data_IF_837403905655
#
_entry.id   IF_837403905655
#
_cell.length_a   1.000
_cell.length_b   1.000
_cell.length_c   1.000
_cell.angle_alpha   90.00
_cell.angle_beta   90.00
_cell.angle_gamma   90.00
#
_symmetry.space_group_name_H-M   'P 1'
#
loop_
_entity.id
_entity.type
_entity.pdbx_description
1 polymer ?
#
# COMPACT_ATOMS: atom_id res chain seq x y z
N UNK A 1 -37.82 -1.21 18.86
CA UNK A 1 -37.32 -1.62 17.03
C UNK A 1 -36.87 -0.61 15.89
N UNK A 2 -37.95 0.58 15.87
CA UNK A 2 -37.76 1.67 15.45
C UNK A 2 -36.45 2.01 15.00
N UNK A 3 -35.86 2.72 16.53
CA UNK A 3 -34.89 3.53 17.31
C UNK A 3 -33.51 2.78 16.45
N UNK A 4 -33.13 1.29 16.66
CA UNK A 4 -32.15 0.77 16.14
C UNK A 4 -32.53 0.27 14.71
N UNK A 5 -33.14 0.33 13.85
CA UNK A 5 -33.90 0.38 12.43
C UNK A 5 -33.09 1.53 11.88
N UNK A 6 -33.32 2.81 12.62
CA UNK A 6 -33.06 4.11 12.20
C UNK A 6 -31.69 3.76 12.24
N UNK A 7 -31.45 3.71 13.34
CA UNK A 7 -29.28 3.51 13.60
C UNK A 7 -28.87 2.85 12.46
N UNK A 8 -28.98 1.58 12.47
CA UNK A 8 -28.58 0.62 11.56
C UNK A 8 -28.67 1.28 10.10
N UNK A 9 -29.71 1.68 9.38
CA UNK A 9 -29.33 2.75 8.32
C UNK A 9 -29.06 3.70 8.08
N UNK A 10 -28.98 4.24 8.89
CA UNK A 10 -27.69 5.93 8.88
C UNK A 10 -26.78 5.13 8.86
N UNK A 11 -26.18 4.22 9.57
CA UNK A 11 -24.80 3.49 9.47
C UNK A 11 -24.17 3.11 8.32
N UNK A 12 -25.52 2.30 7.43
CA UNK A 12 -25.06 1.82 6.18
C UNK A 12 -24.87 2.87 5.40
N UNK A 13 -25.80 4.16 5.22
CA UNK A 13 -25.50 5.54 4.47
C UNK A 13 -24.35 6.07 4.53
N UNK A 14 -24.02 6.23 5.62
CA UNK A 14 -22.88 6.27 6.13
C UNK A 14 -21.40 6.23 5.61
N UNK A 15 -21.35 4.76 5.66
CA UNK A 15 -20.47 3.85 5.57
C UNK A 15 -20.26 3.71 4.11
N UNK A 16 -21.50 3.59 3.13
CA UNK A 16 -21.21 3.94 1.68
C UNK A 16 -21.29 5.11 1.04
N UNK A 17 -21.60 6.01 1.58
CA UNK A 17 -21.18 7.88 1.47
C UNK A 17 -19.33 7.95 1.14
N UNK A 18 -19.09 7.27 2.73
CA UNK A 18 -17.49 7.33 3.05
C UNK A 18 -16.94 6.55 1.63
N UNK A 19 -17.64 5.36 2.21
CA UNK A 19 -16.50 4.23 0.64
C UNK A 19 -16.43 5.09 -0.66
N UNK A 20 -17.49 5.50 -1.44
CA UNK A 20 -17.97 6.74 -2.58
C UNK A 20 -17.06 7.54 -2.33
N UNK A 21 -16.95 8.32 -1.00
CA UNK A 21 -16.35 9.26 -1.62
C UNK A 21 -14.50 9.09 -1.45
N UNK A 22 -13.78 8.16 -0.53
CA UNK A 22 -13.12 7.37 -0.76
C UNK A 22 -11.89 7.08 -2.28
N UNK A 23 -13.07 6.50 -2.85
CA UNK A 23 -13.08 6.16 -4.05
C UNK A 23 -12.81 6.88 -5.06
N UNK A 24 -13.46 8.20 -5.24
CA UNK A 24 -13.70 9.33 -5.81
C UNK A 24 -12.46 9.88 -5.76
N UNK A 25 -11.99 10.23 -4.06
CA UNK A 25 -11.01 10.67 -4.20
C UNK A 25 -9.79 10.56 -4.50
N UNK A 26 -9.48 8.92 -4.13
CA UNK A 26 -8.27 8.32 -4.74
C UNK A 26 -8.11 7.96 -6.37
N UNK A 27 -9.34 7.94 -6.90
CA UNK A 27 -9.25 8.20 -8.66
C UNK A 27 -8.67 9.80 -8.85
N UNK A 28 -9.12 10.75 -8.42
CA UNK A 28 -8.62 12.08 -8.55
C UNK A 28 -7.10 12.27 -8.11
N UNK A 29 -6.55 11.91 -7.18
CA UNK A 29 -5.32 11.46 -6.92
C UNK A 29 -4.17 11.05 -7.57
N UNK A 30 -4.79 9.60 -7.92
CA UNK A 30 -4.24 9.10 -9.52
C UNK A 30 -4.11 9.65 -10.57
N UNK A 31 -5.40 10.41 -10.95
CA UNK A 31 -5.03 11.03 -12.05
C UNK A 31 -4.31 12.54 -12.22
N UNK A 32 -4.23 13.29 -11.03
CA UNK A 32 -3.29 14.21 -10.86
C UNK A 32 -1.43 13.97 -10.55
N UNK A 33 -1.57 12.49 -10.35
CA UNK A 33 -0.04 11.81 -10.40
C UNK A 33 0.47 11.61 -11.41
N UNK A 34 -0.61 10.69 -12.30
CA UNK A 34 -0.49 10.57 -13.66
C UNK A 34 0.24 11.77 -14.85
N UNK A 35 -0.53 12.73 -14.81
CA UNK A 35 -0.28 13.95 -15.48
C UNK A 35 0.14 14.47 -15.14
N UNK A 36 0.90 14.69 -13.65
CA UNK A 36 2.61 15.45 -13.36
C UNK A 36 3.61 14.13 -13.50
N UNK A 37 3.61 13.20 -13.66
CA UNK A 37 4.19 12.04 -14.19
C UNK A 37 4.86 12.53 -15.80
N UNK A 38 3.67 12.77 -16.42
CA UNK A 38 3.30 12.67 -18.05
C UNK A 38 4.45 13.92 -17.86
N UNK A 39 3.76 15.27 -17.40
CA UNK A 39 3.97 16.87 -17.53
C UNK A 39 5.89 16.53 -17.42
N UNK A 40 6.16 15.96 -16.51
CA UNK A 40 7.35 15.24 -16.14
C UNK A 40 8.45 14.95 -16.98
N UNK A 41 7.89 13.78 -17.80
CA UNK A 41 8.74 13.03 -19.13
C UNK A 41 8.54 14.41 -19.91
N UNK A 42 7.48 14.94 -20.35
CA UNK A 42 7.00 16.22 -21.63
C UNK A 42 8.50 16.86 -21.36
N UNK A 43 8.67 17.52 -19.91
CA UNK A 43 9.37 18.43 -19.83
C UNK A 43 10.96 18.33 -19.27
N UNK A 44 11.16 16.61 -19.77
CA UNK A 44 12.74 16.57 -19.64
C UNK A 44 13.74 16.71 -20.54
N UNK A 45 14.67 16.71 -20.02
CA UNK A 45 15.45 17.12 -21.11
C UNK A 45 16.20 16.56 -22.33
N UNK A 46 16.38 16.76 -23.70
CA UNK A 46 16.60 15.70 -24.48
C UNK A 46 17.70 14.60 -24.14
N UNK A 47 19.13 14.56 -23.43
CA UNK A 47 19.69 13.81 -23.07
C UNK A 47 18.88 12.54 -22.11
N UNK A 48 18.24 13.28 -21.62
CA UNK A 48 17.34 12.23 -20.63
C UNK A 48 16.78 10.95 -21.42
N UNK A 49 15.77 11.39 -22.55
CA UNK A 49 15.21 10.97 -23.55
C UNK A 49 15.96 9.58 -24.52
N UNK A 50 17.27 9.79 -24.61
CA UNK A 50 18.40 9.00 -25.06
C UNK A 50 19.09 8.10 -24.30
N UNK A 51 18.98 8.83 -22.76
CA UNK A 51 19.49 7.73 -21.72
C UNK A 51 18.74 6.23 -21.15
N UNK A 52 17.22 7.15 -21.12
CA UNK A 52 16.14 6.23 -20.85
C UNK A 52 15.31 5.39 -21.62
N UNK A 53 15.42 4.09 -21.66
CA UNK A 53 14.54 3.22 -22.85
C UNK A 53 13.03 3.48 -22.54
N UNK A 54 12.70 3.82 -23.90
CA UNK A 54 11.07 4.47 -23.91
C UNK A 54 10.03 3.24 -23.45
N UNK A 55 10.60 2.01 -23.18
CA UNK A 55 9.65 0.68 -22.86
C UNK A 55 9.91 0.77 -20.76
N UNK A 56 11.32 1.33 -20.50
CA UNK A 56 10.62 1.55 -19.34
C UNK A 56 9.76 2.93 -18.77
N UNK A 57 9.71 3.71 -19.48
CA UNK A 57 9.17 4.97 -18.90
C UNK A 57 7.47 4.27 -19.24
N UNK A 58 7.35 3.64 -20.40
CA UNK A 58 5.79 2.97 -20.60
C UNK A 58 5.64 2.13 -19.10
N UNK A 59 6.30 1.27 -18.65
CA UNK A 59 6.10 0.15 -18.04
C UNK A 59 5.75 0.86 -16.78
N UNK A 60 6.67 2.14 -16.42
CA UNK A 60 6.25 2.75 -15.35
C UNK A 60 4.85 3.50 -15.50
N UNK A 61 4.45 4.07 -16.22
CA UNK A 61 3.13 4.57 -16.39
C UNK A 61 2.13 3.38 -16.42
N UNK A 62 2.42 2.83 -17.00
CA UNK A 62 0.98 1.66 -17.10
C UNK A 62 0.98 0.78 -15.91
N UNK A 63 2.49 -0.10 -15.26
CA UNK A 63 2.20 -1.17 -14.57
C UNK A 63 2.29 -0.54 -12.90
N UNK A 64 3.20 0.58 -13.02
CA UNK A 64 3.55 1.50 -11.70
C UNK A 64 2.16 2.23 -11.28
N UNK A 65 1.71 3.25 -12.07
CA UNK A 65 0.69 3.60 -11.75
C UNK A 65 -0.65 2.89 -11.59
N UNK A 66 -0.95 1.89 -12.39
CA UNK A 66 -2.09 0.51 -12.54
C UNK A 66 -1.90 0.00 -11.28
N UNK A 67 -0.78 -0.48 -10.57
CA UNK A 67 -0.51 -0.62 -8.99
C UNK A 67 -0.74 0.30 -7.94
N UNK A 68 -0.38 1.36 -8.07
CA UNK A 68 -1.05 2.94 -7.13
C UNK A 68 -2.67 2.76 -7.33
N UNK A 69 -2.83 2.40 -8.32
CA UNK A 69 -4.74 2.53 -8.30
C UNK A 69 -5.38 1.51 -7.74
N UNK A 70 -4.94 0.30 -8.07
CA UNK A 70 -5.46 -0.66 -7.50
C UNK A 70 -4.99 -1.28 -5.91
N UNK A 71 -3.68 -1.50 -5.95
CA UNK A 71 -3.39 -2.15 -4.49
C UNK A 71 -2.69 -1.04 -3.65
N UNK A 72 -2.75 -0.26 -4.12
CA UNK A 72 -2.57 1.00 -3.20
C UNK A 72 -3.37 1.35 -2.55
N UNK A 73 -4.74 1.66 -3.67
CA UNK A 73 -5.87 2.28 -2.65
C UNK A 73 -6.79 1.40 -1.91
N UNK A 74 -6.93 0.14 -2.37
CA UNK A 74 -6.93 -0.83 -1.51
C UNK A 74 -6.85 -0.91 -0.11
N UNK A 75 -5.15 -0.90 -0.40
CA UNK A 75 -4.24 -0.79 0.82
C UNK A 75 -4.59 0.28 2.19
N UNK A 76 -4.87 1.80 1.45
CA UNK A 76 -5.08 2.41 1.94
C UNK A 76 -6.99 2.86 2.93
N UNK A 77 -7.77 2.00 2.05
CA UNK A 77 -8.63 1.82 2.12
C UNK A 77 -8.80 1.17 3.37
N UNK A 78 -8.27 0.07 3.59
CA UNK A 78 -8.18 -1.11 4.69
C UNK A 78 -7.58 -0.24 6.05
N UNK A 79 -6.46 0.67 5.68
CA UNK A 79 -5.46 1.24 6.65
C UNK A 79 -6.54 2.25 7.33
N UNK A 80 -7.54 2.96 6.12
CA UNK A 80 -8.42 3.69 7.05
C UNK A 80 -9.37 3.23 7.81
N UNK A 81 -9.86 2.03 7.62
CA UNK A 81 -10.91 1.58 7.97
C UNK A 81 -11.55 0.36 9.25
N UNK A 82 -9.80 -0.33 8.94
CA UNK A 82 -9.74 -1.62 10.22
C UNK A 82 -9.50 -1.08 11.21
N UNK A 83 -8.19 -0.49 11.29
CA UNK A 83 -7.69 -0.09 12.38
C UNK A 83 -8.71 0.64 13.78
N UNK A 84 -8.90 1.59 12.81
CA UNK A 84 -9.85 2.60 14.00
C UNK A 84 -10.93 1.77 14.27
N UNK A 85 -11.98 1.08 13.52
CA UNK A 85 -12.99 0.43 14.05
C UNK A 85 -12.83 -0.62 15.04
N UNK A 86 -11.76 -1.52 14.97
CA UNK A 86 -11.21 -2.07 16.10
C UNK A 86 -10.48 -1.59 17.34
N UNK A 87 -9.89 -0.40 17.10
CA UNK A 87 -9.80 0.39 17.64
C UNK A 87 -10.83 1.29 19.14
N UNK A 88 -11.71 1.50 18.08
CA UNK A 88 -12.80 2.14 18.70
C UNK A 88 -13.79 1.03 19.26
N UNK A 89 -13.96 -0.11 18.90
CA UNK A 89 -14.78 -1.22 19.57
C UNK A 89 -14.02 -1.66 20.95
N UNK A 90 -12.52 -1.81 20.63
CA UNK A 90 -12.46 -2.53 22.15
C UNK A 90 -12.08 -1.04 23.30
N UNK A 91 -12.23 -0.12 22.92
CA UNK A 91 -12.32 1.32 23.75
C UNK A 91 -13.18 1.37 24.33
N UNK A 92 -14.66 1.13 23.23
CA UNK A 92 -16.40 1.25 23.96
C UNK A 92 -15.99 0.27 24.70
N UNK A 93 -15.75 -0.91 24.53
CA UNK A 93 -16.11 -1.87 25.52
C UNK A 93 -15.50 -2.35 26.89
N UNK A 94 -14.31 -1.53 26.78
CA UNK A 94 -13.03 -1.25 27.75
C UNK A 94 -13.93 0.04 29.02
N UNK A 95 -14.50 0.60 28.36
CA UNK A 95 -14.91 2.16 29.07
C UNK A 95 -16.29 1.83 29.70
N UNK A 96 -17.11 0.98 28.99
CA UNK A 96 -18.54 1.31 29.27
C UNK A 96 -18.76 -0.40 29.97
N UNK A 97 -18.22 -1.03 29.81
CA UNK A 97 -18.25 -2.43 30.73
C UNK A 97 -18.04 -2.16 31.82
N UNK A 98 -16.38 -2.14 31.95
CA UNK A 98 -15.40 -1.89 33.05
C UNK A 98 -14.85 -0.78 33.51
N UNK A 99 -15.03 0.67 33.83
CA UNK A 99 -14.14 1.86 33.92
C UNK A 99 -13.19 1.58 34.32
N UNK A 100 -12.68 0.37 35.33
CA UNK A 100 -11.08 0.72 35.69
C UNK A 100 -10.37 -0.02 34.78
N UNK A 101 -10.53 -0.97 33.92
CA UNK A 101 -10.24 -1.99 33.08
C UNK A 101 -9.62 -0.63 31.91
N UNK A 102 -10.47 0.59 31.90
CA UNK A 102 -9.86 1.63 30.73
C UNK A 102 -8.14 2.40 31.35
N UNK A 103 -7.69 2.15 32.83
CA UNK A 103 -6.31 2.16 33.32
C UNK A 103 -5.38 1.36 32.72
N UNK A 104 -5.91 0.25 32.50
CA UNK A 104 -4.62 -0.82 31.66
C UNK A 104 -4.65 -0.73 30.40
N UNK A 105 -5.91 -0.18 29.70
CA UNK A 105 -5.45 -0.22 28.48
C UNK A 105 -4.65 0.59 27.45
N UNK A 106 -4.57 1.76 28.46
CA UNK A 106 -3.84 2.77 28.11
C UNK A 106 -2.02 2.50 27.72
N UNK A 107 -1.56 2.06 29.13
CA UNK A 107 -0.36 1.21 28.86
C UNK A 107 -0.01 0.12 27.69
N UNK A 108 -1.16 -0.54 27.45
CA UNK A 108 -1.28 -1.79 26.81
C UNK A 108 -1.20 -1.09 24.88
N UNK A 109 -2.38 0.21 24.72
CA UNK A 109 -1.91 0.48 23.51
C UNK A 109 -0.97 1.42 23.28
N UNK A 110 0.04 1.84 24.09
CA UNK A 110 1.42 2.51 24.00
C UNK A 110 2.27 1.12 23.45
N UNK A 111 2.11 0.25 24.84
CA UNK A 111 3.22 -0.88 24.23
C UNK A 111 2.85 -1.27 23.44
N UNK A 112 2.00 -1.88 22.39
CA UNK A 112 1.18 -2.25 21.18
C UNK A 112 1.75 -1.44 20.24
N UNK A 113 1.82 0.30 20.31
CA UNK A 113 1.87 0.90 19.21
C UNK A 113 3.56 1.24 19.12
N UNK A 114 4.52 0.83 19.98
CA UNK A 114 5.70 1.02 20.10
C UNK A 114 6.24 -1.04 19.81
N UNK A 115 5.35 -1.46 19.50
CA UNK A 115 6.08 -2.66 18.96
C UNK A 115 5.34 -2.92 17.48
N UNK A 116 3.99 -2.16 17.09
CA UNK A 116 4.17 -1.77 15.74
C UNK A 116 5.36 -1.32 14.86
N UNK A 117 5.57 -0.35 15.86
CA UNK A 117 6.65 0.68 15.20
C UNK A 117 7.93 -0.27 15.19
N UNK A 118 8.57 -0.88 15.81
CA UNK A 118 9.36 -1.60 15.80
C UNK A 118 9.22 -2.48 14.64
N UNK A 119 8.68 -3.82 14.71
CA UNK A 119 8.33 -4.73 13.63
C UNK A 119 8.11 -3.94 11.93
N UNK A 120 7.40 -2.93 12.19
CA UNK A 120 7.03 -1.83 10.67
C UNK A 120 8.83 -1.64 10.23
N UNK A 121 9.33 -1.21 11.04
CA UNK A 121 11.09 -1.04 10.77
C UNK A 121 12.35 -2.13 10.16
N UNK A 122 11.40 -3.27 11.15
CA UNK A 122 11.98 -4.52 11.01
C UNK A 122 11.65 -5.05 9.46
N UNK A 123 10.55 -5.03 9.32
CA UNK A 123 9.65 -5.36 8.12
C UNK A 123 10.11 -4.47 7.20
N UNK A 124 10.60 -3.37 6.90
CA UNK A 124 10.82 -2.50 5.77
C UNK A 124 12.60 -3.34 5.60
N UNK A 125 13.47 -3.65 6.24
CA UNK A 125 14.65 -4.12 6.10
C UNK A 125 14.54 -5.38 5.60
N UNK A 126 13.61 -6.64 6.27
CA UNK A 126 13.34 -7.48 5.34
C UNK A 126 12.71 -7.67 4.13
N UNK A 127 11.98 -6.64 3.98
CA UNK A 127 11.16 -6.25 2.17
C UNK A 127 12.37 -6.28 1.38
N UNK A 128 13.48 -5.27 1.78
CA UNK A 128 14.99 -5.00 1.04
C UNK A 128 15.65 -6.34 0.87
N UNK A 129 15.94 -7.20 1.62
CA UNK A 129 16.72 -8.30 1.64
C UNK A 129 16.14 -8.94 1.16
N UNK A 130 14.87 -8.80 0.75
CA UNK A 130 14.08 -10.42 -0.02
C UNK A 130 14.04 -9.16 -1.49
N UNK A 131 14.15 -8.25 -1.44
CA UNK A 131 14.25 -8.07 -3.16
C UNK A 131 16.11 -7.76 -3.66
N UNK A 132 16.78 -7.76 -2.45
CA UNK A 132 18.36 -7.74 -2.86
C UNK A 132 18.49 -9.44 -3.17
N UNK A 133 17.85 -10.21 -2.77
CA UNK A 133 18.22 -11.83 -2.64
C UNK A 133 17.54 -12.32 -3.65
N UNK A 134 15.75 -11.70 -4.51
CA UNK A 134 15.44 -12.18 -5.89
C UNK A 134 16.37 -11.58 -6.64
N UNK A 135 17.18 -10.70 -6.75
CA UNK A 135 17.71 -9.66 -7.95
C UNK A 135 19.03 -10.82 -8.39
N UNK A 136 19.86 -11.28 -7.72
CA UNK A 136 20.95 -12.07 -8.64
C UNK A 136 21.24 -13.27 -8.67
N UNK A 137 19.67 -14.03 -8.22
CA UNK A 137 18.82 -15.15 -8.99
C UNK A 137 18.42 -14.94 -10.21
N UNK A 138 17.62 -14.35 -10.52
CA UNK A 138 17.12 -13.78 -11.69
C UNK A 138 17.89 -13.31 -12.91
N UNK A 139 19.16 -12.64 -12.30
CA UNK A 139 20.56 -12.30 -13.55
C UNK A 139 21.17 -13.49 -13.73
N UNK A 140 21.54 -14.19 -12.62
CA UNK A 140 22.19 -15.62 -13.08
C UNK A 140 21.31 -16.29 -13.67
N UNK A 141 20.15 -16.58 -14.33
CA UNK A 141 19.51 -17.34 -14.91
C UNK A 141 19.46 -16.85 -16.14
N UNK A 142 19.16 -15.28 -16.32
CA UNK A 142 19.30 -14.71 -17.24
C UNK A 142 21.00 -14.83 -18.15
N UNK A 143 21.46 -15.18 -17.31
CA UNK A 143 23.16 -15.29 -17.93
C UNK A 143 23.49 -16.29 -18.29
N UNK A 144 23.17 -17.84 -17.32
CA UNK A 144 23.47 -19.15 -17.96
C UNK A 144 22.12 -19.24 -19.44
N UNK A 145 21.03 -18.78 -19.30
CA UNK A 145 20.67 -18.73 -20.77
C UNK A 145 20.89 -18.43 -22.01
N UNK A 146 21.40 -17.20 -22.02
CA UNK A 146 22.22 -16.51 -22.88
C UNK A 146 24.06 -17.44 -23.39
N UNK A 147 24.78 -17.99 -22.12
CA UNK A 147 25.55 -18.72 -22.29
C UNK A 147 25.39 -20.05 -22.33
N UNK A 148 24.46 -20.61 -22.60
CA UNK A 148 23.84 -22.01 -22.81
C UNK A 148 24.16 -22.69 -24.43
N UNK A 149 24.49 -21.62 -25.28
CA UNK A 149 24.89 -22.09 -26.60
C UNK A 149 26.58 -22.41 -25.96
N UNK A 150 27.00 -21.61 -25.78
CA UNK A 150 28.76 -21.92 -25.35
C UNK A 150 28.74 -23.05 -24.60
N UNK A 151 28.11 -23.04 -23.64
CA UNK A 151 28.04 -24.40 -21.90
C UNK A 151 28.12 -25.83 -23.02
N UNK A 152 27.10 -25.34 -24.21
CA UNK A 152 26.65 -26.51 -24.79
C UNK A 152 27.83 -27.16 -25.73
N UNK A 153 28.80 -26.29 -26.58
CA UNK A 153 29.61 -25.72 -27.28
C UNK A 153 30.85 -26.77 -26.45
N UNK A 154 31.03 -26.16 -25.10
CA UNK A 154 32.22 -26.80 -24.30
C UNK A 154 31.97 -28.14 -23.71
N UNK A 155 31.14 -28.99 -23.69
CA UNK A 155 30.60 -29.90 -23.53
C UNK A 155 31.73 -31.47 -23.75
#
# INVERSE_FOLDING_TARGET
>A
MVTYGCIAAATVVVALLRAVAFFCRTIIASNRLHEDAVRGVLRSPLYWHHAVPRGRVLNRLSADVGNVDELLAQALFDLAHVPPLLSQAIFVAACVAVPPLTSVTLPLAYAFLRHKRFVGRSMTELKRLEALTKSPAVSRFADTIAGLAELRAFG
#
